data_IF_524616913951
#
_entry.id   IF_524616913951
#
_cell.length_a   1.000
_cell.length_b   1.000
_cell.length_c   1.000
_cell.angle_alpha   90.00
_cell.angle_beta   90.00
_cell.angle_gamma   90.00
#
_symmetry.space_group_name_H-M   'P 1'
#
loop_
_entity.id
_entity.type
_entity.pdbx_description
1 polymer ?
#
# COMPACT_ATOMS: atom_id res chain seq x y z
N UNK A 1 -15.02 14.94 86.35
CA UNK A 1 -15.31 13.51 85.48
C UNK A 1 -16.13 13.95 84.68
N UNK A 2 -15.22 13.90 83.56
CA UNK A 2 -14.76 14.19 82.28
C UNK A 2 -14.98 13.35 80.99
N UNK A 3 -16.53 12.78 80.19
CA UNK A 3 -15.76 12.01 79.45
C UNK A 3 -15.36 13.35 77.97
N UNK A 4 -14.35 12.21 77.55
CA UNK A 4 -13.83 12.65 76.51
C UNK A 4 -14.15 11.94 75.03
N UNK A 5 -15.03 12.42 74.12
CA UNK A 5 -15.45 11.96 72.76
C UNK A 5 -14.05 11.91 71.95
N UNK A 6 -13.74 10.75 71.27
CA UNK A 6 -12.48 10.93 69.86
C UNK A 6 -13.69 10.65 68.63
N UNK A 7 -13.76 11.38 67.76
CA UNK A 7 -14.20 11.72 66.58
C UNK A 7 -13.07 11.02 65.62
N UNK A 8 -13.67 9.73 65.26
CA UNK A 8 -12.77 9.33 64.59
C UNK A 8 -13.17 10.03 62.49
N UNK A 9 -12.14 10.31 61.92
CA UNK A 9 -12.46 10.79 60.78
C UNK A 9 -12.03 9.46 60.06
N UNK A 10 -12.79 9.06 59.28
CA UNK A 10 -13.10 7.80 58.57
C UNK A 10 -12.18 8.81 56.68
N UNK A 11 -11.80 8.60 56.32
CA UNK A 11 -10.95 8.98 55.25
C UNK A 11 -11.52 8.07 54.04
N UNK A 12 -12.54 8.32 53.61
CA UNK A 12 -12.54 7.75 52.39
C UNK A 12 -11.50 7.80 51.20
N UNK A 13 -11.08 7.06 50.43
CA UNK A 13 -10.00 6.78 49.81
C UNK A 13 -10.77 6.40 48.38
N UNK A 14 -11.21 7.57 47.53
CA UNK A 14 -11.23 7.74 45.95
C UNK A 14 -10.63 6.80 44.96
N UNK A 15 -10.39 5.43 45.32
CA UNK A 15 -9.75 4.90 43.78
C UNK A 15 -10.13 5.11 42.69
N UNK A 16 -9.41 5.86 41.95
CA UNK A 16 -9.43 6.43 40.24
C UNK A 16 -9.22 5.23 39.81
N UNK A 17 -9.83 4.56 39.44
CA UNK A 17 -9.58 3.66 38.95
C UNK A 17 -9.74 4.10 37.01
N UNK A 18 -7.75 4.59 36.83
CA UNK A 18 -7.83 4.64 35.59
C UNK A 18 -8.33 3.51 34.29
N UNK A 19 -8.88 3.63 33.81
CA UNK A 19 -9.50 1.91 32.28
C UNK A 19 -7.84 2.32 31.45
N UNK A 20 -6.99 2.34 31.66
CA UNK A 20 -6.41 2.09 30.36
C UNK A 20 -6.91 1.65 29.14
N UNK A 21 -7.77 2.13 28.09
CA UNK A 21 -7.88 1.55 27.11
C UNK A 21 -6.93 1.65 26.29
N UNK A 22 -6.11 0.52 26.48
CA UNK A 22 -5.27 -0.32 25.44
C UNK A 22 -6.16 -0.11 23.93
N UNK A 23 -5.57 1.11 23.14
CA UNK A 23 -5.71 0.83 21.61
C UNK A 23 -5.53 -0.25 21.15
N UNK A 24 -5.89 -0.94 20.59
CA UNK A 24 -5.82 -2.30 20.28
C UNK A 24 -4.30 -1.73 18.85
N UNK A 25 -3.07 -2.13 18.70
CA UNK A 25 -2.34 -1.55 17.96
C UNK A 25 -2.18 -1.89 16.37
N UNK A 26 -2.20 -1.71 15.69
CA UNK A 26 -1.76 -1.70 14.33
C UNK A 26 -1.24 -3.33 14.10
N UNK A 27 -1.72 -3.75 13.47
CA UNK A 27 -1.48 -5.39 13.29
C UNK A 27 -0.13 -4.76 12.19
N UNK A 28 0.84 -5.29 11.84
CA UNK A 28 2.29 -5.33 10.67
C UNK A 28 2.09 -6.71 10.24
N UNK A 29 2.26 -6.12 8.63
CA UNK A 29 1.86 -7.46 7.94
C UNK A 29 3.08 -7.53 6.66
N UNK A 30 3.60 -8.62 6.68
CA UNK A 30 4.69 -8.78 5.87
C UNK A 30 4.36 -9.30 4.48
N UNK A 31 4.79 -8.74 3.37
CA UNK A 31 4.28 -9.37 2.33
C UNK A 31 5.00 -10.97 1.76
N UNK A 32 4.74 -11.33 0.75
CA UNK A 32 5.12 -12.55 0.69
C UNK A 32 5.52 -12.75 -0.69
N UNK A 33 7.04 -11.96 -1.08
CA UNK A 33 7.35 -11.94 -2.80
C UNK A 33 7.12 -12.93 -3.53
N UNK A 34 6.75 -14.72 -2.78
CA UNK A 34 6.56 -15.81 -4.11
C UNK A 34 5.04 -15.20 -4.44
N UNK A 35 4.08 -14.55 -3.41
CA UNK A 35 2.72 -14.65 -3.32
C UNK A 35 2.45 -13.10 -4.37
N UNK A 36 3.60 -12.38 -4.76
CA UNK A 36 3.39 -10.98 -5.52
C UNK A 36 3.51 -10.85 -6.31
N UNK A 37 2.61 -10.23 -7.23
CA UNK A 37 2.61 -9.90 -8.85
C UNK A 37 2.37 -8.52 -8.99
N UNK A 38 3.10 -7.28 -9.64
CA UNK A 38 3.45 -6.19 -9.87
C UNK A 38 2.90 -5.65 -11.29
N UNK A 39 1.66 -6.23 -11.91
CA UNK A 39 1.38 -5.98 -13.00
C UNK A 39 0.75 -4.32 -13.63
N UNK A 40 1.30 -4.34 -15.19
CA UNK A 40 0.63 -3.33 -15.71
C UNK A 40 0.41 -3.63 -17.10
N UNK A 41 -0.07 -2.61 -18.06
CA UNK A 41 -0.58 -2.66 -18.71
C UNK A 41 -0.79 -1.41 -19.60
N UNK A 42 -0.42 -1.07 -20.77
CA UNK A 42 -0.94 0.34 -21.60
C UNK A 42 -1.40 -0.02 -22.90
N UNK A 43 -1.99 0.66 -23.69
CA UNK A 43 -2.64 0.59 -25.06
C UNK A 43 -1.86 1.52 -25.69
N UNK A 44 -1.83 1.04 -27.12
CA UNK A 44 -0.66 1.99 -28.26
C UNK A 44 -1.77 1.76 -29.73
N UNK A 45 -2.43 2.82 -30.05
CA UNK A 45 -3.31 2.93 -31.52
C UNK A 45 -2.75 1.85 -32.57
N UNK A 46 -3.43 1.50 -32.91
CA UNK A 46 -2.27 0.29 -34.29
C UNK A 46 -2.16 -0.84 -34.08
N UNK A 47 -1.35 -1.08 -32.39
CA UNK A 47 -0.44 -1.83 -32.11
C UNK A 47 -0.83 -2.75 -31.09
N UNK A 48 -0.71 -3.97 -30.67
CA UNK A 48 -0.70 -4.89 -29.49
C UNK A 48 -0.72 -4.30 -27.93
N UNK A 49 -1.29 -4.45 -27.34
CA UNK A 49 -1.74 -3.97 -26.03
C UNK A 49 -0.42 -4.61 -25.14
N UNK A 50 0.44 -3.26 -24.62
CA UNK A 50 1.91 -4.23 -24.07
C UNK A 50 1.64 -4.00 -22.18
N UNK A 51 1.93 -5.70 -22.42
CA UNK A 51 2.02 -5.92 -20.81
C UNK A 51 2.96 -6.19 -20.04
N UNK A 52 3.16 -5.92 -18.74
CA UNK A 52 4.57 -6.33 -18.04
C UNK A 52 4.58 -6.52 -16.51
N UNK A 53 5.36 -6.87 -16.25
CA UNK A 53 5.50 -7.28 -14.52
C UNK A 53 6.70 -6.33 -14.33
N UNK A 54 6.81 -6.20 -12.90
CA UNK A 54 7.96 -5.48 -12.37
C UNK A 54 8.36 -6.85 -11.13
N UNK A 55 9.90 -7.08 -11.43
CA UNK A 55 10.28 -8.52 -10.69
C UNK A 55 10.39 -8.23 -9.49
N UNK A 56 11.24 -6.82 -8.89
CA UNK A 56 11.74 -6.22 -8.22
C UNK A 56 11.10 -5.19 -6.82
N UNK A 57 10.39 -5.57 -5.55
CA UNK A 57 9.75 -4.71 -5.41
C UNK A 57 9.72 -5.18 -3.89
N UNK A 58 9.65 -4.11 -2.49
CA UNK A 58 9.85 -4.15 -1.40
C UNK A 58 7.98 -3.72 -0.80
N UNK A 59 7.31 -4.06 0.10
CA UNK A 59 6.15 -3.62 0.61
C UNK A 59 5.66 -4.00 2.09
N UNK A 60 5.21 -3.11 2.99
CA UNK A 60 4.90 -2.89 4.16
C UNK A 60 3.54 -3.07 4.61
N UNK A 61 2.77 -3.51 4.59
CA UNK A 61 1.40 -2.99 5.57
C UNK A 61 0.83 -3.04 6.77
N UNK A 62 0.33 -2.06 7.07
CA UNK A 62 0.18 -1.81 8.67
C UNK A 62 -1.63 -1.67 8.37
N UNK A 63 -2.31 -2.51 9.06
CA UNK A 63 -3.69 -2.78 9.31
C UNK A 63 -4.28 -2.00 10.43
N UNK A 64 -5.32 -1.58 10.58
CA UNK A 64 -6.17 -1.12 11.75
C UNK A 64 -7.51 -1.62 11.13
N UNK A 65 -8.24 -2.73 11.70
CA UNK A 65 -9.23 -3.30 11.82
C UNK A 65 -10.40 -2.23 12.07
N UNK A 66 -10.31 -1.70 13.20
CA UNK A 66 -11.13 -1.02 13.92
C UNK A 66 -11.51 0.70 13.26
N UNK A 67 -10.30 0.99 12.98
CA UNK A 67 -10.08 2.71 12.35
C UNK A 67 -9.22 2.37 11.08
N UNK A 68 -9.97 2.17 9.75
CA UNK A 68 -9.83 2.03 8.68
C UNK A 68 -8.34 2.71 8.15
N UNK A 69 -8.88 4.22 8.53
CA UNK A 69 -8.00 5.34 7.95
C UNK A 69 -6.32 5.54 8.93
N UNK A 70 -6.43 4.60 9.58
CA UNK A 70 -5.29 4.43 10.02
C UNK A 70 -4.12 3.42 9.24
N UNK A 71 -4.80 2.44 8.80
CA UNK A 71 -4.06 1.65 8.35
C UNK A 71 -2.99 2.17 7.05
N UNK A 72 -1.92 2.01 6.78
CA UNK A 72 -0.35 2.10 6.27
C UNK A 72 -0.13 1.31 5.42
N UNK A 73 0.35 2.01 3.91
CA UNK A 73 1.04 0.94 2.78
C UNK A 73 2.08 1.82 2.39
N UNK A 74 3.25 1.45 2.28
CA UNK A 74 4.30 1.46 1.99
C UNK A 74 4.97 0.52 0.88
N UNK A 75 5.02 0.98 -0.07
CA UNK A 75 5.53 0.26 -1.32
C UNK A 75 6.51 0.22 -2.71
N UNK A 76 7.76 -0.20 -2.51
CA UNK A 76 8.46 0.51 -3.52
C UNK A 76 8.85 -0.25 -4.46
N UNK A 77 9.39 -0.02 -6.07
CA UNK A 77 9.57 -1.11 -7.00
C UNK A 77 10.31 -0.13 -7.44
N UNK A 78 11.22 -1.17 -7.92
CA UNK A 78 12.64 -1.14 -8.91
C UNK A 78 12.49 -1.20 -10.04
N UNK A 79 12.42 -0.12 -11.05
CA UNK A 79 12.33 0.58 -12.29
C UNK A 79 13.19 -0.11 -13.32
N UNK A 80 14.26 -0.92 -12.93
CA UNK A 80 14.98 -1.25 -13.48
C UNK A 80 14.56 -2.61 -13.59
N UNK A 81 13.45 -3.27 -12.58
CA UNK A 81 12.90 -4.89 -12.91
C UNK A 81 11.56 -5.10 -13.50
N UNK A 82 11.40 -3.79 -14.64
CA UNK A 82 10.72 -4.11 -15.64
C UNK A 82 11.02 -5.74 -16.51
N UNK A 83 9.58 -5.89 -16.83
CA UNK A 83 9.54 -7.57 -17.86
C UNK A 83 8.51 -7.32 -18.72
N UNK A 84 8.68 -6.80 -19.64
CA UNK A 84 7.48 -7.26 -20.53
C UNK A 84 7.99 -8.24 -21.51
N UNK A 85 8.52 -9.34 -21.72
CA UNK A 85 9.09 -10.47 -21.95
C UNK A 85 9.97 -10.28 -23.52
N UNK A 86 10.30 -9.35 -23.82
CA UNK A 86 11.13 -8.55 -24.48
C UNK A 86 12.52 -8.13 -23.99
N UNK A 87 14.20 -8.42 -23.70
CA UNK A 87 14.90 -7.84 -23.62
C UNK A 87 15.14 -6.72 -23.83
N UNK A 88 15.09 -6.45 -25.38
CA UNK A 88 15.15 -5.15 -26.26
C UNK A 88 14.26 -3.76 -25.60
N UNK A 89 12.79 -4.59 -25.11
CA UNK A 89 12.23 -3.34 -24.73
C UNK A 89 12.09 -3.26 -23.11
N UNK A 90 12.15 -4.01 -22.05
CA UNK A 90 13.15 -3.85 -21.28
C UNK A 90 13.92 -2.63 -20.75
N UNK A 91 15.34 -3.19 -21.84
CA UNK A 91 16.35 -1.76 -21.83
C UNK A 91 15.70 -0.73 -22.09
N UNK A 92 15.16 -0.75 -23.28
CA UNK A 92 14.28 0.44 -24.09
C UNK A 92 13.44 1.26 -22.67
N UNK A 93 12.23 0.53 -21.97
CA UNK A 93 11.71 1.44 -21.36
C UNK A 93 12.49 2.16 -19.85
N UNK A 94 13.53 1.07 -19.53
CA UNK A 94 14.53 1.56 -18.95
C UNK A 94 15.14 2.79 -18.93
N UNK A 95 15.15 3.41 -20.20
CA UNK A 95 15.69 4.65 -20.98
C UNK A 95 15.00 5.27 -20.25
N UNK A 96 15.94 6.69 -20.74
CA UNK A 96 15.37 8.10 -20.29
C UNK A 96 13.96 8.46 -20.42
N UNK A 97 13.69 8.59 -21.75
CA UNK A 97 12.76 8.38 -22.72
C UNK A 97 11.36 7.64 -21.60
N UNK A 98 11.70 6.74 -20.89
CA UNK A 98 10.73 6.38 -20.07
C UNK A 98 10.45 6.27 -18.45
N UNK A 99 10.86 5.34 -18.26
CA UNK A 99 11.65 4.79 -16.85
C UNK A 99 12.83 5.86 -15.91
N UNK A 100 13.53 6.06 -16.84
CA UNK A 100 15.45 6.61 -16.50
C UNK A 100 15.91 5.97 -15.70
N UNK A 101 15.81 4.72 -15.18
CA UNK A 101 16.22 3.73 -14.15
C UNK A 101 17.30 3.97 -13.76
N UNK A 102 18.12 4.73 -14.52
CA UNK A 102 19.58 5.20 -14.00
C UNK A 102 19.51 6.23 -13.14
N UNK A 103 18.50 7.14 -13.35
CA UNK A 103 18.43 8.44 -12.35
C UNK A 103 17.37 8.37 -11.26
N UNK A 104 16.15 7.76 -11.76
CA UNK A 104 15.58 7.24 -10.35
C UNK A 104 14.80 5.88 -10.65
N UNK A 105 15.77 5.51 -9.89
CA UNK A 105 15.74 3.81 -9.57
C UNK A 105 14.59 2.99 -9.31
N UNK A 106 13.67 4.14 -8.25
CA UNK A 106 12.89 3.11 -7.83
C UNK A 106 11.34 4.34 -7.77
N UNK A 107 10.33 3.57 -7.87
CA UNK A 107 9.00 4.04 -8.25
C UNK A 107 8.32 3.95 -6.45
N UNK A 108 7.58 4.50 -5.59
CA UNK A 108 7.17 4.08 -4.49
C UNK A 108 6.00 4.60 -4.08
N UNK A 109 5.00 4.36 -4.09
CA UNK A 109 3.35 4.77 -2.92
C UNK A 109 3.61 4.41 -1.84
N UNK A 110 2.94 5.74 -1.22
CA UNK A 110 2.74 5.97 0.28
C UNK A 110 1.44 6.32 0.40
N UNK A 111 0.52 5.51 0.83
CA UNK A 111 -0.76 5.45 1.68
C UNK A 111 -0.75 6.82 2.48
N UNK A 112 -2.08 7.42 2.09
CA UNK A 112 -2.37 8.41 3.30
C UNK A 112 -3.49 8.74 3.80
N UNK A 113 -4.53 7.88 3.35
CA UNK A 113 -5.97 7.47 3.52
C UNK A 113 -6.36 5.92 3.01
N UNK A 114 -6.70 5.03 4.05
CA UNK A 114 -7.49 4.02 3.23
C UNK A 114 -9.28 4.28 3.91
N UNK A 115 -10.40 4.17 2.67
CA UNK A 115 -11.35 3.93 3.45
C UNK A 115 -11.91 2.78 2.95
N UNK A 116 -12.75 2.08 3.71
CA UNK A 116 -13.60 0.82 4.12
C UNK A 116 -14.83 1.04 3.37
N UNK A 117 -15.20 0.04 1.92
CA UNK A 117 -16.13 0.55 1.47
C UNK A 117 -16.91 -0.53 1.89
N UNK A 118 -16.64 -1.64 1.86
CA UNK A 118 -17.47 -3.23 2.24
C UNK A 118 -16.21 -4.04 3.35
N UNK A 119 -16.75 -5.32 3.92
CA UNK A 119 -16.06 -6.21 4.06
C UNK A 119 -14.63 -7.07 3.79
N UNK A 120 -15.11 -6.68 2.36
CA UNK A 120 -13.73 -6.71 1.52
C UNK A 120 -13.21 -5.88 0.66
N UNK A 121 -13.51 -5.07 0.79
CA UNK A 121 -13.47 -3.85 -0.32
C UNK A 121 -12.83 -2.41 0.32
N UNK A 122 -11.61 -1.39 -0.05
CA UNK A 122 -10.98 -0.59 0.23
C UNK A 122 -10.69 -0.08 -0.97
N UNK A 123 -10.82 1.48 -0.41
CA UNK A 123 -10.36 2.59 -1.48
C UNK A 123 -9.34 3.48 -0.65
N UNK A 124 -7.62 2.90 -1.03
CA UNK A 124 -6.56 3.25 -0.71
C UNK A 124 -6.40 4.27 -1.50
N UNK A 125 -6.03 5.43 -1.05
CA UNK A 125 -5.80 6.92 -1.64
C UNK A 125 -3.93 6.85 -0.76
N UNK A 126 -3.16 7.40 -1.94
CA UNK A 126 -2.02 7.39 -1.66
C UNK A 126 -1.15 8.31 -2.57
N UNK A 127 0.01 9.01 -2.67
CA UNK A 127 0.74 9.56 -3.12
C UNK A 127 2.15 8.68 -3.65
N UNK A 128 1.73 8.49 -5.44
CA UNK A 128 3.27 7.78 -5.70
C UNK A 128 4.07 9.06 -6.33
N UNK A 129 5.38 8.24 -6.09
CA UNK A 129 6.55 9.07 -6.41
C UNK A 129 6.89 7.96 -7.58
N UNK A 130 7.08 8.91 -9.08
CA UNK A 130 7.86 7.93 -10.12
C UNK A 130 8.58 9.07 -10.99
N UNK A 131 9.71 8.90 -11.44
CA UNK A 131 10.43 10.29 -12.19
C UNK A 131 11.35 11.07 -11.61
N UNK A 132 10.99 11.19 -9.92
CA UNK A 132 10.60 12.43 -9.52
C UNK A 132 9.87 12.76 -8.79
N UNK A 133 8.29 12.79 -9.70
CA UNK A 133 7.16 13.56 -9.75
C UNK A 133 6.54 12.50 -8.53
N UNK A 134 5.70 13.36 -7.70
CA UNK A 134 4.31 12.57 -6.82
C UNK A 134 3.38 13.28 -7.12
N UNK A 135 2.42 12.28 -7.19
CA UNK A 135 1.00 12.78 -7.74
C UNK A 135 0.17 11.68 -6.75
N UNK A 136 -1.11 12.30 -6.41
CA UNK A 136 -2.17 11.36 -5.43
C UNK A 136 -2.81 10.30 -6.63
N UNK A 137 -2.86 9.18 -5.94
CA UNK A 137 -3.53 8.34 -6.66
C UNK A 137 -4.34 7.05 -5.92
N UNK A 138 -5.64 7.07 -6.52
CA UNK A 138 -6.17 5.74 -5.80
C UNK A 138 -6.69 5.21 -6.27
N UNK A 139 -6.77 3.51 -5.57
CA UNK A 139 -6.47 2.38 -5.67
C UNK A 139 -7.66 1.73 -4.99
N UNK A 140 -8.41 0.48 -5.96
CA UNK A 140 -9.13 0.34 -5.61
C UNK A 140 -8.91 -1.50 -4.69
N UNK A 141 -8.57 -1.74 -3.50
CA UNK A 141 -8.35 -2.88 -2.97
C UNK A 141 -9.23 -3.84 -2.46
N UNK A 142 -9.19 -5.24 -3.02
CA UNK A 142 -10.40 -6.24 -2.62
C UNK A 142 -9.24 -7.01 -1.29
N UNK A 143 -9.52 -7.31 -0.37
CA UNK A 143 -9.04 -8.41 0.47
C UNK A 143 -9.52 -9.12 1.18
N UNK A 144 -8.69 -10.35 0.68
CA UNK A 144 -9.28 -11.88 1.25
C UNK A 144 -8.85 -12.71 1.95
N UNK A 145 -9.50 -13.13 3.04
CA UNK A 145 -8.89 -13.95 3.43
C UNK A 145 -8.34 -15.69 3.22
N UNK A 146 -7.06 -15.84 3.76
CA UNK A 146 -6.70 -17.27 3.71
C UNK A 146 -6.30 -17.78 4.82
N UNK A 147 -6.72 -18.80 4.48
CA UNK A 147 -6.92 -20.17 5.54
C UNK A 147 -5.32 -20.87 5.34
N UNK A 148 -4.27 -20.50 5.89
CA UNK A 148 -3.30 -21.12 6.23
C UNK A 148 -2.46 -21.46 7.50
N UNK A 149 -3.58 -22.66 7.75
CA UNK A 149 -3.13 -23.41 9.46
C UNK A 149 -2.71 -22.17 10.14
N UNK A 150 -2.03 -21.90 11.60
CA UNK A 150 -2.32 -21.59 12.36
C UNK A 150 -2.36 -20.04 12.05
N UNK A 151 -1.48 -19.62 11.06
CA UNK A 151 -1.32 -18.00 10.70
C UNK A 151 -2.61 -17.46 10.11
N UNK A 152 -2.59 -16.48 9.65
CA UNK A 152 -3.34 -15.43 10.04
C UNK A 152 -2.33 -14.99 8.41
N UNK A 153 -3.64 -15.14 7.41
CA UNK A 153 -3.23 -14.54 5.91
C UNK A 153 -4.27 -13.54 5.33
N UNK A 154 -3.80 -12.47 4.87
CA UNK A 154 -4.82 -12.03 3.57
C UNK A 154 -4.17 -12.28 2.35
N UNK A 155 -5.12 -12.36 1.55
CA UNK A 155 -4.45 -11.62 0.16
C UNK A 155 -5.34 -9.93 -0.04
N UNK A 156 -4.62 -9.68 -1.01
CA UNK A 156 -4.85 -8.30 -1.76
C UNK A 156 -4.50 -8.22 -2.88
N UNK A 157 -5.85 -7.90 -3.72
CA UNK A 157 -5.45 -6.92 -5.11
C UNK A 157 -5.67 -5.29 -4.85
N UNK A 158 -4.77 -5.16 -5.43
CA UNK A 158 -5.27 -3.56 -5.88
C UNK A 158 -5.31 -3.07 -7.22
N UNK A 159 -6.35 -2.74 -7.51
CA UNK A 159 -6.24 -1.85 -9.08
C UNK A 159 -6.43 -0.40 -9.28
N UNK A 160 -5.86 -0.24 -10.38
CA UNK A 160 -5.92 1.67 -10.33
C UNK A 160 -5.20 1.57 -12.08
N UNK A 161 -5.30 3.09 -12.27
CA UNK A 161 -4.84 3.87 -13.56
C UNK A 161 -3.77 5.09 -13.12
N UNK A 162 -3.03 4.89 -13.66
CA UNK A 162 -2.01 5.98 -13.47
C UNK A 162 -2.23 6.51 -14.83
N UNK A 163 -1.98 7.96 -14.79
CA UNK A 163 -1.68 9.35 -15.99
C UNK A 163 -0.07 9.41 -16.33
N UNK A 164 0.14 9.32 -17.23
CA UNK A 164 1.41 9.12 -17.41
C UNK A 164 2.43 9.85 -17.62
N UNK A 165 1.49 11.19 -18.15
CA UNK A 165 1.90 12.19 -18.82
C UNK A 165 2.17 13.36 -17.43
N UNK A 166 1.66 12.80 -16.26
CA UNK A 166 1.61 13.86 -15.24
C UNK A 166 2.74 13.26 -14.64
N UNK A 167 3.80 12.61 -14.84
CA UNK A 167 4.91 12.40 -14.56
C UNK A 167 6.31 12.24 -15.49
N UNK A 168 5.77 13.18 -16.21
CA UNK A 168 6.30 13.96 -17.42
C UNK A 168 7.32 12.66 -18.16
N UNK A 169 6.17 11.11 -18.51
CA UNK A 169 6.47 10.48 -19.26
C UNK A 169 6.06 10.64 -20.53
N UNK A 170 6.23 11.31 -21.72
CA UNK A 170 5.29 12.18 -22.51
C UNK A 170 6.08 11.12 -24.30
N UNK A 171 6.88 10.48 -23.92
CA UNK A 171 7.35 9.68 -25.09
C UNK A 171 6.04 8.90 -26.19
N UNK A 172 6.13 9.46 -27.04
CA UNK A 172 4.91 8.29 -27.92
C UNK A 172 3.39 9.03 -27.93
N UNK A 173 3.42 10.04 -27.24
CA UNK A 173 2.27 10.80 -26.94
C UNK A 173 1.90 11.29 -28.44
N UNK A 174 -0.04 10.99 -29.10
CA UNK A 174 -1.06 10.55 -28.29
C UNK A 174 -0.95 8.70 -28.66
N UNK A 175 0.14 7.99 -29.40
CA UNK A 175 -0.02 7.33 -30.02
C UNK A 175 -0.16 6.08 -28.94
N UNK A 176 0.63 5.90 -27.95
CA UNK A 176 0.93 5.46 -26.83
C UNK A 176 0.06 6.03 -25.94
N UNK A 177 -1.17 5.35 -25.21
CA UNK A 177 -2.24 5.65 -24.56
C UNK A 177 -1.56 6.78 -23.65
N UNK A 178 -1.82 7.70 -22.11
CA UNK A 178 -1.32 8.34 -21.36
C UNK A 178 -1.87 7.71 -19.90
N UNK A 179 -2.63 6.55 -20.27
CA UNK A 179 -3.40 5.39 -19.48
C UNK A 179 -2.60 4.37 -18.85
N UNK A 180 -1.84 4.01 -17.89
CA UNK A 180 -1.48 2.85 -17.75
C UNK A 180 -2.07 2.34 -16.54
N UNK A 181 -2.76 0.96 -16.75
CA UNK A 181 -3.39 0.21 -15.81
C UNK A 181 -2.07 -0.50 -14.88
N UNK A 182 -2.88 -0.21 -13.86
CA UNK A 182 -2.13 -1.21 -12.70
C UNK A 182 -2.61 -2.16 -11.79
N UNK A 183 -1.64 -3.72 -11.54
CA UNK A 183 -2.98 -4.68 -10.41
C UNK A 183 -1.44 -5.48 -9.43
N UNK A 184 -1.75 -5.02 -9.09
CA UNK A 184 -0.91 -5.92 -7.55
C UNK A 184 -1.60 -6.78 -6.98
N UNK A 185 -1.05 -7.67 -7.13
CA UNK A 185 -1.82 -8.87 -5.97
C UNK A 185 -0.45 -9.30 -5.11
N UNK A 186 -1.04 -9.40 -3.70
CA UNK A 186 0.20 -9.75 -3.01
C UNK A 186 -0.64 -11.10 -1.52
N UNK A 187 -0.06 -11.95 -0.85
CA UNK A 187 0.04 -12.18 0.10
C UNK A 187 0.34 -12.13 1.40
N UNK A 188 0.19 -11.85 2.58
CA UNK A 188 0.81 -10.98 3.41
C UNK A 188 0.15 -12.13 4.90
N UNK A 189 0.98 -12.05 5.84
CA UNK A 189 0.70 -12.70 7.08
C UNK A 189 1.53 -11.32 8.25
N UNK A 190 0.31 -11.77 8.86
CA UNK A 190 0.84 -10.69 10.49
C UNK A 190 1.95 -10.99 10.89
N UNK A 191 2.48 -9.99 11.27
CA UNK A 191 3.73 -10.20 12.14
C UNK A 191 3.50 -11.05 13.73
N UNK A 192 3.83 -11.63 14.19
CA UNK A 192 3.89 -12.07 15.91
C UNK A 192 3.42 -10.97 16.70
#
# INVERSE_FOLDING_TARGET
MRIGETFGRALLGIVLATAVIQAKARSSWTIDPSQTHVLFWIDAAGWPRTAGEFKSFEGHIDIDFNIPSRSRVDFQVAAKSVDVKSQSLNDYLCGEVFFNAAKYPDMRFLSTNVEKRDEQHAEVTGDLTMLGVTKPISLDVEVTPKLAGTNKRLGFKATGAINRLDYDMNFGYPIISDLIHLTVTTEASAEP
#
